data_IF_486368947371
#
_entry.id   IF_486368947371
#
_cell.length_a   1.000
_cell.length_b   1.000
_cell.length_c   1.000
_cell.angle_alpha   90.00
_cell.angle_beta   90.00
_cell.angle_gamma   90.00
#
_symmetry.space_group_name_H-M   'P 1'
#
loop_
_entity.id
_entity.type
_entity.pdbx_description
1 polymer ?
#
# COMPACT_ATOMS: atom_id res chain seq x y z
N UNK A 1 6.07 -18.38 -13.21
CA UNK A 1 4.60 -18.76 -13.88
C UNK A 1 3.63 -17.39 -13.16
N UNK A 2 2.52 -17.87 -14.14
CA UNK A 2 0.83 -16.90 -13.44
C UNK A 2 0.10 -17.78 -13.49
N UNK A 3 -0.04 -18.44 -11.99
CA UNK A 3 -0.92 -19.65 -11.32
C UNK A 3 -2.69 -18.51 -11.57
N UNK A 4 -2.64 -17.12 -11.42
CA UNK A 4 -3.71 -17.22 -10.57
C UNK A 4 -4.05 -15.78 -11.91
N UNK A 5 -5.72 -15.23 -11.86
CA UNK A 5 -5.75 -14.13 -12.38
C UNK A 5 -5.84 -12.43 -11.52
N UNK A 6 -6.20 -11.86 -12.05
CA UNK A 6 -5.86 -10.39 -11.05
C UNK A 6 -7.52 -10.84 -9.77
N UNK A 7 -8.77 -11.13 -10.62
CA UNK A 7 -9.74 -10.93 -9.98
C UNK A 7 -9.54 -12.58 -8.83
N UNK A 8 -9.06 -13.22 -8.76
CA UNK A 8 -8.98 -14.56 -7.98
C UNK A 8 -8.00 -13.62 -6.79
N UNK A 9 -6.84 -12.87 -7.03
CA UNK A 9 -5.72 -12.29 -5.94
C UNK A 9 -6.39 -11.10 -5.35
N UNK A 10 -7.33 -10.07 -5.89
CA UNK A 10 -7.90 -9.37 -5.64
C UNK A 10 -9.13 -10.01 -4.24
N UNK A 11 -9.92 -11.41 -4.68
CA UNK A 11 -10.64 -11.94 -3.76
C UNK A 11 -10.24 -12.51 -2.63
N UNK A 12 -8.76 -12.75 -2.99
CA UNK A 12 -8.28 -13.85 -1.78
C UNK A 12 -7.68 -12.59 -1.06
N UNK A 13 -7.35 -11.17 -1.41
CA UNK A 13 -6.34 -9.81 -0.24
C UNK A 13 -7.71 -9.74 0.20
N UNK A 14 -8.91 -9.77 -0.36
CA UNK A 14 -9.94 -8.71 0.21
C UNK A 14 -10.51 -10.01 1.11
N UNK A 15 -10.39 -11.59 1.34
CA UNK A 15 -10.79 -12.72 2.09
C UNK A 15 -9.85 -12.79 3.23
N UNK A 16 -8.55 -12.58 2.89
CA UNK A 16 -7.34 -12.79 3.97
C UNK A 16 -7.40 -11.52 5.40
N UNK A 17 -8.06 -10.51 4.96
CA UNK A 17 -8.04 -9.67 5.48
C UNK A 17 -9.81 -8.77 6.34
N UNK A 18 -10.83 -10.06 5.67
CA UNK A 18 -11.85 -9.68 5.97
C UNK A 18 -12.65 -8.42 4.92
N UNK A 19 -12.29 -8.05 4.13
CA UNK A 19 -12.31 -6.88 3.82
C UNK A 19 -14.04 -7.31 2.63
N UNK A 20 -15.17 -6.01 2.64
CA UNK A 20 -15.37 -6.13 1.90
C UNK A 20 -15.68 -4.92 0.24
N UNK A 21 -16.24 -4.85 -0.68
CA UNK A 21 -15.39 -4.15 -2.06
C UNK A 21 -15.72 -2.40 -1.51
N UNK A 22 -16.72 -2.12 -0.78
CA UNK A 22 -16.89 -1.00 0.13
C UNK A 22 -15.28 -0.51 1.09
N UNK A 23 -14.85 -1.22 1.69
CA UNK A 23 -13.99 -1.18 2.51
C UNK A 23 -12.62 -1.12 1.83
N UNK A 24 -12.67 -1.75 0.45
CA UNK A 24 -11.48 -1.67 -0.25
C UNK A 24 -11.57 -0.12 -1.24
N UNK A 25 -12.93 0.07 -1.63
CA UNK A 25 -12.72 1.78 -2.15
C UNK A 25 -12.09 3.23 -1.15
N UNK A 26 -12.71 2.51 0.29
CA UNK A 26 -12.19 3.69 1.22
C UNK A 26 -10.82 3.74 1.61
N UNK A 27 -10.41 2.58 1.54
CA UNK A 27 -8.64 2.03 1.52
C UNK A 27 -8.41 3.03 0.77
N UNK A 28 -8.69 2.65 -0.46
CA UNK A 28 -8.13 3.41 -2.01
C UNK A 28 -8.33 5.53 -2.37
N UNK A 29 -8.93 5.59 -1.64
CA UNK A 29 -9.44 6.85 -1.32
C UNK A 29 -8.10 7.90 -1.49
N UNK A 30 -7.35 7.18 0.16
CA UNK A 30 -6.41 8.90 -0.15
C UNK A 30 -5.00 8.72 -1.11
N UNK A 31 -5.13 7.82 -2.07
CA UNK A 31 -4.67 7.31 -3.33
C UNK A 31 -5.00 7.30 -4.02
N UNK A 32 -6.47 7.50 -4.70
CA UNK A 32 -6.71 8.08 -5.19
C UNK A 32 -6.85 9.68 -5.62
N UNK A 33 -7.13 10.16 -4.35
CA UNK A 33 -6.88 11.38 -4.10
C UNK A 33 -5.11 11.99 -4.60
N UNK A 34 -4.36 11.11 -4.11
CA UNK A 34 -2.84 11.87 -4.12
C UNK A 34 -2.27 11.10 -5.42
N UNK A 35 -3.00 10.12 -6.41
CA UNK A 35 -1.93 10.21 -7.54
C UNK A 35 -3.43 10.94 -8.76
N UNK A 36 -4.33 10.90 -8.21
CA UNK A 36 -5.66 11.66 -9.12
C UNK A 36 -6.07 10.66 -10.23
N UNK A 37 -6.20 9.46 -9.82
CA UNK A 37 -6.60 8.35 -10.17
C UNK A 37 -8.78 8.35 -9.57
N UNK A 38 -9.08 7.74 -10.47
CA UNK A 38 -10.81 7.27 -9.94
C UNK A 38 -11.09 6.15 -10.25
N UNK A 39 -11.30 5.52 -8.53
CA UNK A 39 -12.11 4.20 -8.45
C UNK A 39 -13.31 4.67 -8.08
N UNK A 40 -14.16 3.94 -9.14
CA UNK A 40 -15.26 3.77 -8.52
C UNK A 40 -15.91 2.58 -8.44
N UNK A 41 -16.92 2.40 -7.46
CA UNK A 41 -17.86 0.98 -7.46
C UNK A 41 -17.88 0.39 -8.44
N UNK A 42 -18.73 0.87 -9.22
CA UNK A 42 -18.65 0.09 -10.54
C UNK A 42 -17.77 -0.83 -11.43
N UNK A 43 -16.28 -0.25 -11.55
CA UNK A 43 -14.97 -0.55 -11.74
C UNK A 43 -14.66 -1.34 -10.84
N UNK A 44 -14.24 -1.35 -9.69
CA UNK A 44 -14.21 -2.50 -8.51
C UNK A 44 -15.26 -3.82 -8.48
N UNK A 45 -16.15 -3.43 -8.66
CA UNK A 45 -16.89 -4.92 -8.78
C UNK A 45 -17.04 -5.39 -10.14
N UNK A 46 -16.53 -4.95 -11.31
CA UNK A 46 -16.04 -5.46 -12.74
C UNK A 46 -14.88 -6.14 -12.44
N UNK A 47 -13.61 -5.49 -11.48
CA UNK A 47 -12.30 -6.37 -11.22
C UNK A 47 -12.58 -7.40 -10.77
N UNK A 48 -12.99 -7.06 -9.49
CA UNK A 48 -13.55 -8.93 -8.30
C UNK A 48 -14.43 -9.51 -9.17
N UNK A 49 -15.19 -9.27 -10.31
CA UNK A 49 -15.53 -10.56 -11.30
C UNK A 49 -14.60 -11.00 -12.11
N UNK A 50 -13.87 -10.48 -12.33
CA UNK A 50 -12.77 -10.52 -13.16
C UNK A 50 -13.57 -9.82 -14.82
N UNK A 51 -14.55 -9.36 -15.23
CA UNK A 51 -15.08 -9.13 -15.89
C UNK A 51 -14.02 -7.71 -16.68
N UNK A 52 -13.72 -7.30 -16.18
CA UNK A 52 -12.52 -6.25 -16.51
C UNK A 52 -11.35 -6.59 -15.42
N UNK A 53 -10.02 -6.16 -16.19
CA UNK A 53 -8.63 -6.20 -15.47
C UNK A 53 -8.58 -4.89 -15.11
N UNK A 54 -7.83 -4.32 -14.02
CA UNK A 54 -7.43 -3.04 -14.04
C UNK A 54 -6.61 -2.69 -14.78
N UNK A 55 -6.22 -1.72 -15.58
CA UNK A 55 -4.96 -0.62 -15.88
C UNK A 55 -4.29 -0.68 -14.56
N UNK A 56 -2.46 -0.12 -15.48
CA UNK A 56 -1.73 0.30 -14.53
C UNK A 56 -2.22 1.15 -13.29
N UNK A 57 -2.36 2.07 -13.70
CA UNK A 57 -2.99 2.87 -12.51
C UNK A 57 -3.98 2.64 -11.07
N UNK A 58 -5.41 1.89 -11.80
CA UNK A 58 -5.49 1.36 -11.05
C UNK A 58 -5.24 -0.36 -10.23
N UNK A 59 -4.56 -0.61 -10.78
CA UNK A 59 -3.81 -1.46 -10.37
C UNK A 59 -2.69 -1.21 -9.18
N UNK A 60 -2.17 -0.18 -9.42
CA UNK A 60 -1.01 0.35 -8.48
C UNK A 60 -2.13 0.87 -6.99
N UNK A 61 -2.89 1.77 -7.61
CA UNK A 61 -4.03 1.87 -6.43
C UNK A 61 -4.25 0.76 -5.56
N UNK A 62 -5.03 0.02 -5.88
CA UNK A 62 -5.39 -1.47 -5.54
C UNK A 62 -4.65 -2.40 -4.95
N UNK A 63 -2.95 -2.14 -5.45
CA UNK A 63 -1.83 -2.83 -4.59
C UNK A 63 -1.44 -1.63 -3.65
N UNK A 64 -1.60 -0.71 -3.50
CA UNK A 64 -1.15 0.17 -2.35
C UNK A 64 -2.23 0.14 -1.29
N UNK A 65 -4.19 0.25 -1.49
CA UNK A 65 -5.22 0.11 -0.93
C UNK A 65 -4.90 -1.37 -0.14
N UNK A 66 -4.49 -2.64 -0.54
CA UNK A 66 -4.79 -3.58 0.31
C UNK A 66 -2.87 -4.44 0.17
N UNK A 67 -1.99 -3.60 0.35
CA UNK A 67 -1.30 -3.79 1.03
C UNK A 67 0.06 -4.76 0.86
N UNK A 68 -0.35 -5.03 -1.05
CA UNK A 68 0.26 -5.85 -2.20
C UNK A 68 0.99 -5.97 -3.09
N UNK A 69 1.69 -6.58 -3.92
CA UNK A 69 2.35 -6.30 -4.79
C UNK A 69 2.02 -6.38 -5.43
N UNK A 70 2.08 -5.33 -6.89
CA UNK A 70 1.30 -5.27 -8.22
C UNK A 70 1.62 -6.57 -9.33
N UNK A 71 2.75 -7.13 -8.82
CA UNK A 71 3.37 -8.68 -9.66
C UNK A 71 2.35 -9.00 -8.85
N UNK A 72 2.41 -9.60 -7.67
CA UNK A 72 1.98 -10.68 -6.87
C UNK A 72 -0.07 -10.39 -7.75
N UNK A 73 -0.76 -9.36 -7.39
CA UNK A 73 -2.18 -9.04 -7.84
C UNK A 73 -2.07 -9.21 -9.48
N UNK A 74 -1.17 -9.18 -9.81
CA UNK A 74 -1.25 -9.47 -11.41
C UNK A 74 -1.44 -11.33 -11.73
N UNK A 75 -1.27 -11.47 -10.39
CA UNK A 75 -1.73 -13.43 -10.29
C UNK A 75 0.27 -13.88 -10.60
N UNK A 76 0.89 -13.21 -10.38
CA UNK A 76 2.53 -14.36 -10.75
C UNK A 76 2.70 -14.61 -9.29
N UNK A 77 3.53 -15.58 -9.38
CA UNK A 77 4.21 -16.46 -8.71
C UNK A 77 5.23 -15.70 -7.19
N UNK A 78 4.89 -14.81 -7.13
CA UNK A 78 5.73 -14.14 -5.78
C UNK A 78 5.15 -14.06 -4.52
N UNK A 79 6.26 -12.94 -3.76
CA UNK A 79 5.27 -12.61 -2.55
C UNK A 79 3.94 -11.88 -2.24
N UNK A 80 3.26 -11.90 -1.95
CA UNK A 80 2.21 -11.12 -1.69
C UNK A 80 2.03 -10.33 -1.08
N UNK A 81 3.53 -9.53 0.02
CA UNK A 81 3.06 -8.49 0.33
C UNK A 81 4.39 -7.79 -0.47
N UNK A 82 3.92 -5.99 -0.09
CA UNK A 82 4.75 -5.55 -0.90
C UNK A 82 6.08 -5.53 -0.19
N UNK A 83 7.51 -5.81 -0.89
CA UNK A 83 8.81 -5.43 -0.43
C UNK A 83 8.56 -3.92 -0.36
N UNK A 84 8.33 -3.16 0.49
CA UNK A 84 8.83 -2.08 1.01
C UNK A 84 10.37 -2.21 0.33
N UNK A 85 10.56 -1.51 -0.56
CA UNK A 85 11.73 -1.29 -0.93
C UNK A 85 11.64 0.34 0.28
N UNK A 86 12.48 0.59 0.79
CA UNK A 86 13.04 1.81 1.65
C UNK A 86 12.51 2.93 0.38
N UNK A 87 11.33 3.70 1.01
CA UNK A 87 10.96 5.02 0.32
C UNK A 87 12.11 5.12 -0.15
N UNK A 88 12.51 5.20 -1.38
CA UNK A 88 13.97 5.75 -1.69
C UNK A 88 13.47 7.29 -1.15
N UNK A 89 13.42 7.76 0.01
CA UNK A 89 13.99 8.88 0.96
C UNK A 89 14.80 9.17 -0.60
N UNK A 90 14.82 10.47 -0.57
CA UNK A 90 15.48 10.95 -1.66
C UNK A 90 16.78 11.23 -0.41
N UNK A 91 18.04 10.72 -0.58
CA UNK A 91 18.91 10.24 0.18
C UNK A 91 19.54 12.20 0.92
N UNK A 92 18.84 13.00 1.00
CA UNK A 92 18.75 14.12 1.38
C UNK A 92 19.74 13.91 2.68
N UNK A 93 20.83 14.92 2.57
CA UNK A 93 21.47 14.71 4.09
C UNK A 93 20.80 14.69 5.40
N UNK A 94 19.64 15.37 5.62
CA UNK A 94 18.69 15.44 6.50
C UNK A 94 18.53 14.09 7.00
N UNK A 95 17.77 12.82 6.13
CA UNK A 95 17.12 11.56 5.90
C UNK A 95 18.31 10.67 6.63
N UNK A 96 19.59 11.19 6.43
CA UNK A 96 21.02 9.95 6.60
C UNK A 96 21.43 10.69 7.81
N UNK A 97 21.54 11.94 8.20
CA UNK A 97 22.20 12.50 9.69
C UNK A 97 20.94 12.13 10.86
N UNK A 98 19.49 12.21 10.78
CA UNK A 98 18.52 11.53 11.25
C UNK A 98 18.64 9.83 11.50
N UNK A 99 18.88 9.02 10.38
CA UNK A 99 19.28 7.77 11.03
C UNK A 99 20.67 7.74 11.45
N UNK A 100 21.73 8.34 11.84
CA UNK A 100 22.76 7.84 11.95
C UNK A 100 22.46 8.31 13.88
N UNK A 101 22.09 9.37 14.00
CA UNK A 101 21.93 10.11 15.33
C UNK A 101 20.53 9.34 15.95
N UNK A 102 19.79 8.93 15.05
CA UNK A 102 18.36 7.53 15.88
C UNK A 102 19.38 6.51 16.32
N UNK A 103 19.99 6.19 15.67
CA UNK A 103 20.61 4.89 16.00
C UNK A 103 21.50 4.73 17.08
N UNK A 104 22.49 6.40 17.17
CA UNK A 104 23.22 6.46 18.56
C UNK A 104 22.63 6.26 19.98
N UNK A 105 21.05 6.53 20.05
CA UNK A 105 20.24 6.74 21.10
C UNK A 105 19.98 5.31 21.64
N UNK A 106 19.62 5.74 23.07
CA UNK A 106 19.05 4.52 23.58
C UNK A 106 17.61 3.86 23.25
N UNK A 107 17.50 2.95 23.72
CA UNK A 107 15.87 2.23 23.57
C UNK A 107 14.61 3.76 24.37
N UNK A 108 15.12 4.22 25.43
CA UNK A 108 13.78 4.80 25.81
C UNK A 108 13.59 6.42 24.92
N UNK A 109 15.03 6.82 25.21
CA UNK A 109 15.51 7.87 24.40
C UNK A 109 14.54 7.78 22.76
N UNK A 110 14.96 6.47 21.75
CA UNK A 110 14.38 6.38 20.63
C UNK A 110 12.95 6.50 20.59
N UNK A 111 12.08 5.61 21.75
CA UNK A 111 10.71 5.64 22.08
C UNK A 111 10.19 7.52 22.04
N UNK A 112 10.80 8.32 22.45
CA UNK A 112 10.43 10.01 23.09
C UNK A 112 10.29 10.62 21.13
N UNK A 113 11.76 10.14 20.87
CA UNK A 113 11.89 10.83 19.16
C UNK A 113 10.72 10.36 18.71
N UNK A 114 10.03 9.19 18.69
CA UNK A 114 8.97 8.70 17.75
C UNK A 114 7.31 8.98 18.45
N UNK A 115 7.48 9.14 19.52
CA UNK A 115 6.19 9.57 20.26
C UNK A 115 6.04 11.56 19.57
N UNK A 116 6.66 12.15 19.92
CA UNK A 116 6.90 13.00 19.42
C UNK A 116 6.78 13.36 17.59
N UNK A 117 7.14 12.92 17.08
CA UNK A 117 6.71 12.49 15.46
C UNK A 117 5.70 12.15 15.18
N UNK A 118 5.23 11.16 15.97
CA UNK A 118 3.39 10.49 15.73
C UNK A 118 2.39 12.13 16.10
N UNK A 119 3.34 12.68 17.01
CA UNK A 119 2.84 14.10 17.70
C UNK A 119 2.38 14.73 16.79
N UNK A 120 3.18 15.09 15.90
CA UNK A 120 3.06 16.16 14.39
C UNK A 120 2.14 15.38 13.55
N UNK A 121 2.16 14.27 13.01
CA UNK A 121 1.43 13.27 12.17
C UNK A 121 -0.20 13.64 12.56
N UNK A 122 -0.65 13.01 13.84
CA UNK A 122 -2.03 13.26 14.11
C UNK A 122 -2.66 14.39 14.03
N UNK A 123 -1.59 16.19 13.90
CA UNK A 123 -2.35 17.44 14.03
C UNK A 123 -2.54 18.02 12.82
N UNK A 124 -2.14 16.80 11.46
CA UNK A 124 -2.21 17.22 9.93
C UNK A 124 -4.28 16.91 9.48
#
# INVERSE_FOLDING_TARGET
MKPSTTAERLQEAMNIRGLKQVDVLRLAEPYCHAYGVNLGKTALTQYVSGKIVPRQDKLTILGLALDVSEVWLMGYDVPMERKTAPIPMEEDERSKEFVELFNQLSTEQKKAVLYVMKGFLEKQ
#
